data_IF_151784424184
#
_entry.id   IF_151784424184
#
_cell.length_a   1.000
_cell.length_b   1.000
_cell.length_c   1.000
_cell.angle_alpha   90.00
_cell.angle_beta   90.00
_cell.angle_gamma   90.00
#
_symmetry.space_group_name_H-M   'P 1'
#
loop_
_entity.id
_entity.type
_entity.pdbx_description
1 polymer ?
#
# COMPACT_ATOMS: atom_id res chain seq x y z
N UNK A 1 23.33 2.44 -8.27
CA UNK A 1 23.49 1.49 -9.13
C UNK A 1 23.06 0.03 -8.90
N UNK A 2 22.63 -0.29 -6.97
CA UNK A 2 21.80 -1.83 -7.13
C UNK A 2 21.35 -1.69 -7.02
N UNK A 3 20.15 -0.95 -6.97
CA UNK A 3 18.59 -0.81 -7.32
C UNK A 3 18.51 -1.25 -8.75
N UNK A 4 18.87 -0.69 -9.81
CA UNK A 4 18.35 -0.52 -11.42
C UNK A 4 19.02 -2.04 -11.64
N UNK A 5 20.48 -2.06 -11.45
CA UNK A 5 20.55 -3.74 -11.44
C UNK A 5 19.52 -4.92 -10.94
N UNK A 6 19.19 -4.72 -9.97
CA UNK A 6 18.21 -5.86 -9.34
C UNK A 6 17.22 -6.17 -10.51
N UNK A 7 16.28 -4.37 -10.45
CA UNK A 7 15.34 -4.75 -11.75
C UNK A 7 15.29 -5.53 -12.85
N UNK A 8 16.44 -5.04 -13.79
CA UNK A 8 17.29 -5.26 -14.95
C UNK A 8 17.16 -6.89 -14.46
N UNK A 9 17.46 -7.63 -13.54
CA UNK A 9 18.03 -9.08 -13.46
C UNK A 9 16.69 -9.25 -12.73
N UNK A 10 15.53 -8.89 -12.81
CA UNK A 10 14.18 -9.28 -12.51
C UNK A 10 13.62 -9.85 -13.64
N UNK A 11 13.71 -8.24 -14.92
CA UNK A 11 12.77 -8.77 -15.96
C UNK A 11 13.96 -9.51 -16.73
N UNK A 12 15.15 -9.34 -16.70
CA UNK A 12 16.22 -10.02 -18.15
C UNK A 12 15.19 -11.67 -18.73
N UNK A 13 14.54 -12.61 -17.54
CA UNK A 13 13.87 -13.65 -17.85
C UNK A 13 12.62 -13.98 -18.47
N UNK A 14 11.93 -12.73 -18.80
CA UNK A 14 10.71 -12.38 -19.39
C UNK A 14 10.00 -13.10 -18.49
N UNK A 15 10.05 -12.54 -17.31
CA UNK A 15 8.81 -13.44 -16.21
C UNK A 15 7.62 -12.85 -16.17
N UNK A 16 6.64 -14.04 -16.07
CA UNK A 16 4.99 -13.58 -15.92
C UNK A 16 4.62 -12.97 -14.99
N UNK A 17 5.49 -12.32 -14.01
CA UNK A 17 5.27 -12.01 -12.70
C UNK A 17 6.34 -11.35 -12.19
N UNK A 18 6.75 -10.20 -11.51
CA UNK A 18 7.72 -9.36 -11.02
C UNK A 18 7.02 -8.90 -9.91
N UNK A 19 7.91 -9.05 -8.75
CA UNK A 19 7.66 -9.00 -7.22
C UNK A 19 9.06 -8.02 -6.83
N UNK A 20 8.54 -6.47 -6.58
CA UNK A 20 9.15 -5.54 -6.12
C UNK A 20 9.12 -4.46 -4.62
N UNK A 21 9.82 -4.77 -4.03
CA UNK A 21 9.82 -4.01 -3.14
C UNK A 21 10.71 -2.56 -3.06
N UNK A 22 9.56 -1.69 -3.16
CA UNK A 22 10.23 -0.04 -3.16
C UNK A 22 11.08 0.43 -4.66
N UNK A 23 10.26 0.18 -5.57
CA UNK A 23 11.34 -0.02 -6.77
C UNK A 23 12.32 1.42 -7.05
N UNK A 24 11.55 2.10 -6.47
CA UNK A 24 11.61 3.39 -7.06
C UNK A 24 12.54 4.61 -6.01
N UNK A 25 13.01 3.90 -4.86
CA UNK A 25 13.69 4.25 -3.50
C UNK A 25 15.36 4.66 -4.22
N UNK A 26 15.57 6.07 -4.05
CA UNK A 26 17.06 5.48 -4.26
C UNK A 26 17.34 6.29 -5.54
N UNK A 27 16.41 6.13 -6.09
CA UNK A 27 16.69 6.84 -8.21
C UNK A 27 17.10 8.19 -8.20
N UNK A 28 17.65 8.85 -8.36
CA UNK A 28 17.45 10.15 -9.26
C UNK A 28 16.43 9.76 -10.36
N UNK A 29 15.81 11.12 -10.55
CA UNK A 29 14.24 11.11 -11.23
C UNK A 29 14.36 10.99 -12.54
N UNK A 30 15.69 11.43 -13.45
CA UNK A 30 15.52 10.14 -14.89
C UNK A 30 15.84 8.90 -14.81
N UNK A 31 16.42 8.62 -14.03
CA UNK A 31 16.21 6.88 -13.77
C UNK A 31 14.86 6.61 -13.11
N UNK A 32 13.74 6.94 -12.08
CA UNK A 32 12.55 6.71 -11.77
C UNK A 32 11.89 7.19 -13.03
N UNK A 33 11.91 7.64 -13.57
CA UNK A 33 11.20 7.92 -14.77
C UNK A 33 11.72 6.38 -15.70
N UNK A 34 12.29 5.93 -16.22
CA UNK A 34 12.83 5.43 -16.93
C UNK A 34 12.15 3.88 -16.35
N UNK A 35 12.34 3.85 -14.82
CA UNK A 35 11.87 2.02 -13.89
C UNK A 35 10.09 2.40 -14.15
N UNK A 36 9.50 3.80 -14.29
CA UNK A 36 8.16 3.58 -14.17
C UNK A 36 7.61 3.35 -15.67
N UNK A 37 8.49 3.61 -16.66
CA UNK A 37 7.80 3.60 -18.20
C UNK A 37 8.40 2.30 -18.24
N UNK A 38 9.34 1.50 -18.16
CA UNK A 38 9.52 0.09 -18.52
C UNK A 38 8.73 -0.84 -17.25
N UNK A 39 8.15 -0.55 -16.23
CA UNK A 39 6.90 -1.22 -15.66
C UNK A 39 5.50 -0.80 -16.57
N UNK A 40 5.46 0.42 -16.91
CA UNK A 40 3.99 0.36 -17.70
C UNK A 40 4.15 -0.79 -19.33
N UNK A 41 5.45 -1.22 -19.64
CA UNK A 41 5.86 -1.71 -20.84
C UNK A 41 5.35 -3.40 -20.68
N UNK A 42 6.16 -3.85 -19.54
CA UNK A 42 5.83 -4.83 -19.07
C UNK A 42 3.99 -5.06 -18.98
N UNK A 43 3.50 -4.32 -18.21
CA UNK A 43 2.07 -4.73 -18.05
C UNK A 43 1.41 -4.73 -19.27
N UNK A 44 1.81 -3.87 -20.23
CA UNK A 44 1.13 -3.95 -21.54
C UNK A 44 1.43 -5.54 -22.13
N UNK A 45 2.88 -5.93 -22.30
CA UNK A 45 3.09 -6.94 -22.28
C UNK A 45 2.38 -8.30 -21.34
N UNK A 46 1.57 -8.06 -20.94
CA UNK A 46 0.80 -8.89 -19.81
C UNK A 46 1.70 -9.73 -18.69
N UNK A 47 2.67 -8.74 -18.35
CA UNK A 47 3.48 -9.05 -17.18
C UNK A 47 2.53 -8.77 -15.97
N UNK A 48 2.33 -9.25 -14.64
CA UNK A 48 1.65 -8.95 -13.77
C UNK A 48 2.81 -8.41 -12.84
N UNK A 49 2.52 -6.85 -12.58
CA UNK A 49 3.79 -6.40 -11.49
C UNK A 49 3.35 -6.17 -10.20
N UNK A 50 3.74 -6.57 -9.46
CA UNK A 50 3.43 -6.41 -7.70
C UNK A 50 4.32 -5.55 -7.14
N UNK A 51 3.97 -4.59 -6.71
CA UNK A 51 4.88 -3.82 -5.90
C UNK A 51 4.38 -3.29 -4.75
N UNK A 52 5.00 -2.89 -3.57
CA UNK A 52 4.90 -2.57 -2.51
C UNK A 52 5.46 -1.09 -2.66
N UNK A 53 4.67 -0.12 -2.27
CA UNK A 53 5.53 1.63 -1.93
C UNK A 53 4.41 2.14 -1.08
N UNK A 54 5.63 3.25 -0.51
CA UNK A 54 5.22 4.23 0.86
C UNK A 54 4.42 5.33 0.15
N UNK A 55 4.57 5.81 -1.74
CA UNK A 55 4.78 6.98 -2.00
C UNK A 55 3.19 6.29 -3.23
N UNK A 56 1.95 7.34 -2.52
CA UNK A 56 0.94 7.24 -2.69
C UNK A 56 0.70 7.57 -4.15
N UNK A 57 1.49 8.43 -5.04
CA UNK A 57 1.46 9.10 -6.07
C UNK A 57 1.98 8.12 -6.73
N UNK A 58 2.60 7.38 -6.59
CA UNK A 58 3.31 6.18 -7.79
C UNK A 58 2.20 5.16 -7.94
N UNK A 59 1.75 4.61 -6.61
CA UNK A 59 0.95 3.56 -6.68
C UNK A 59 -0.16 4.22 -7.41
N UNK A 60 -0.97 4.96 -7.38
CA UNK A 60 -2.28 6.07 -8.23
C UNK A 60 -1.50 5.95 -9.81
N UNK A 61 -0.52 5.90 -10.46
CA UNK A 61 0.21 6.07 -11.42
C UNK A 61 0.48 4.94 -12.12
N UNK A 62 0.71 3.96 -11.71
CA UNK A 62 1.56 2.49 -12.40
C UNK A 62 0.65 1.33 -11.72
N UNK A 63 -0.20 1.72 -10.58
CA UNK A 63 -1.25 0.00 -10.21
C UNK A 63 -3.01 0.08 -10.93
N UNK A 64 -3.50 -0.96 -11.31
CA UNK A 64 -4.53 -0.93 -11.41
C UNK A 64 -5.56 -1.10 -10.03
N UNK A 65 -4.87 -1.95 -9.07
CA UNK A 65 -5.41 -2.60 -7.86
C UNK A 65 -4.21 -1.80 -6.66
N UNK A 66 -4.63 -1.38 -5.91
CA UNK A 66 -4.09 -1.36 -4.40
C UNK A 66 -4.91 -1.36 -3.34
N UNK A 67 -3.82 -2.23 -2.69
CA UNK A 67 -3.97 -3.13 -1.11
C UNK A 67 -3.47 -1.94 -0.23
N UNK A 68 -4.02 -1.05 0.81
CA UNK A 68 -3.56 -0.59 2.27
C UNK A 68 -3.28 -1.81 2.45
N UNK A 69 -2.28 -1.87 3.90
CA UNK A 69 -1.59 -2.65 5.05
C UNK A 69 -1.79 -1.40 6.26
N UNK A 70 -2.06 -1.57 6.52
CA UNK A 70 -2.17 -1.04 8.21
C UNK A 70 -2.20 -1.81 9.20
N UNK A 71 -1.34 -1.81 10.64
CA UNK A 71 -0.30 -2.71 11.38
C UNK A 71 -0.88 -4.09 11.02
N UNK A 72 0.04 -4.59 9.61
CA UNK A 72 0.00 -5.97 9.63
C UNK A 72 -1.10 -6.53 9.12
N UNK A 73 -2.06 -5.78 8.95
CA UNK A 73 -3.51 -6.15 8.47
C UNK A 73 -3.92 -5.35 7.33
N UNK A 74 -4.87 -6.02 5.99
CA UNK A 74 -4.87 -5.63 4.83
C UNK A 74 -6.17 -4.86 4.87
N UNK A 75 -5.75 -3.35 5.22
CA UNK A 75 -6.99 -2.59 5.98
C UNK A 75 -7.83 -2.19 4.55
N UNK A 76 -7.49 -2.57 3.16
CA UNK A 76 -8.53 -2.35 2.16
C UNK A 76 -7.72 -2.56 1.01
N UNK A 77 -8.39 -2.96 -0.16
CA UNK A 77 -7.84 -3.64 -1.58
C UNK A 77 -8.94 -3.73 -2.24
N UNK A 78 -8.72 -2.80 -3.08
CA UNK A 78 -9.74 -2.65 -4.82
C UNK A 78 -8.93 -2.34 -5.68
N UNK A 79 -10.00 -1.80 -7.02
CA UNK A 79 -9.08 -1.25 -8.18
C UNK A 79 -9.38 0.13 -7.76
N UNK A 80 -8.25 0.97 -8.62
CA UNK A 80 -7.86 2.45 -8.06
C UNK A 80 -8.95 2.90 -8.95
N UNK A 81 -9.99 2.43 -9.69
CA UNK A 81 -11.03 3.27 -10.26
C UNK A 81 -12.42 2.80 -9.29
N UNK A 82 -12.71 1.75 -8.56
CA UNK A 82 -13.55 1.87 -7.48
C UNK A 82 -13.13 2.39 -6.21
N UNK A 83 -12.01 2.52 -6.11
CA UNK A 83 -11.75 3.55 -4.67
C UNK A 83 -11.34 4.91 -5.03
N UNK A 84 -11.48 5.35 -6.10
CA UNK A 84 -11.47 6.94 -6.25
C UNK A 84 -12.75 7.12 -7.32
N UNK A 85 -13.93 7.31 -6.63
CA UNK A 85 -14.84 7.30 -7.39
C UNK A 85 -15.66 8.71 -8.04
N UNK A 86 -14.69 9.52 -7.01
CA UNK A 86 -14.96 10.99 -8.04
C UNK A 86 -13.21 11.37 -8.68
N UNK A 87 -13.06 11.67 -9.38
CA UNK A 87 -11.95 12.56 -10.43
C UNK A 87 -10.77 13.27 -9.68
N UNK A 88 -11.27 13.70 -9.05
CA UNK A 88 -10.82 14.67 -7.94
C UNK A 88 -10.15 14.49 -6.87
N UNK A 89 -10.16 12.87 -6.22
CA UNK A 89 -10.17 12.41 -4.85
C UNK A 89 -8.67 11.69 -5.15
N UNK A 90 -8.26 12.05 -4.31
CA UNK A 90 -6.66 11.14 -4.74
C UNK A 90 -6.34 10.29 -3.82
N UNK A 91 -5.41 9.02 -4.03
CA UNK A 91 -5.35 8.11 -3.32
C UNK A 91 -4.71 8.40 -1.97
N UNK A 92 -3.82 8.90 -1.46
CA UNK A 92 -3.75 10.21 -0.07
C UNK A 92 -4.77 10.43 0.64
N UNK A 93 -5.70 10.94 -0.03
CA UNK A 93 -7.35 11.25 1.12
C UNK A 93 -7.87 10.44 1.30
N UNK A 94 -7.92 9.28 0.40
CA UNK A 94 -8.83 7.75 0.84
C UNK A 94 -7.40 7.14 1.82
N UNK A 95 -6.44 7.07 1.92
CA UNK A 95 -5.94 6.13 2.85
C UNK A 95 -5.43 7.31 4.29
N UNK A 96 -5.94 8.49 4.08
CA UNK A 96 -5.67 9.24 5.65
C UNK A 96 -7.06 8.96 6.13
N UNK A 97 -8.05 9.16 5.45
CA UNK A 97 -9.31 8.63 5.83
C UNK A 97 -9.43 7.18 6.58
N UNK A 98 -9.11 6.07 5.73
CA UNK A 98 -9.00 4.47 6.31
C UNK A 98 -8.20 4.97 7.69
N UNK A 99 -7.11 5.45 7.64
CA UNK A 99 -6.40 5.40 8.72
C UNK A 99 -6.80 6.14 10.02
N UNK A 100 -7.92 7.14 9.29
CA UNK A 100 -8.64 7.85 10.92
C UNK A 100 -9.71 7.09 11.03
N UNK A 101 -10.27 6.22 10.68
CA UNK A 101 -11.61 5.25 10.97
C UNK A 101 -11.33 4.15 11.72
N UNK A 102 -10.35 3.58 11.23
CA UNK A 102 -9.28 2.14 11.80
C UNK A 102 -8.28 2.98 13.36
N UNK A 103 -8.60 4.03 13.63
CA UNK A 103 -7.67 4.37 14.84
C UNK A 103 -9.05 4.22 15.72
N UNK A 104 -10.21 5.28 15.39
CA UNK A 104 -11.21 5.54 15.81
C UNK A 104 -11.69 3.73 16.16
N UNK A 105 -11.54 3.03 15.58
CA UNK A 105 -12.02 1.57 16.04
C UNK A 105 -11.13 0.82 17.23
N UNK A 106 -9.98 1.28 16.79
CA UNK A 106 -9.09 0.22 17.70
C UNK A 106 -8.99 1.06 19.17
N UNK A 107 -9.18 2.42 18.62
CA UNK A 107 -9.32 3.43 20.34
C UNK A 107 -10.92 2.56 20.82
N UNK A 108 -11.99 2.62 20.41
CA UNK A 108 -13.10 2.31 21.04
C UNK A 108 -13.17 0.45 21.38
N UNK A 109 -12.35 -0.34 20.80
CA UNK A 109 -12.05 -1.56 21.18
C UNK A 109 -11.36 -1.56 22.43
N UNK A 110 -9.97 -0.79 22.32
CA UNK A 110 -9.22 -0.62 23.53
C UNK A 110 -9.81 0.01 25.08
N UNK A 111 -10.73 1.22 24.93
CA UNK A 111 -11.94 1.89 25.73
C UNK A 111 -12.81 0.40 25.78
N UNK A 112 -13.15 0.23 24.67
CA UNK A 112 -14.20 -1.54 25.67
C UNK A 112 -13.36 -2.52 26.39
N UNK A 113 -11.96 -2.60 26.03
CA UNK A 113 -11.26 -3.67 26.55
C UNK A 113 -10.83 -2.94 28.14
N UNK A 114 -10.48 -1.67 28.11
CA UNK A 114 -9.71 -0.87 29.63
C UNK A 114 -11.31 -1.11 30.02
N UNK A 115 -12.95 -0.32 29.63
CA UNK A 115 -13.82 -0.79 30.55
C UNK A 115 -14.87 -1.58 31.02
N UNK A 116 -14.08 -3.13 30.36
CA UNK A 116 -14.56 -4.08 30.43
C UNK A 116 -13.58 -5.12 31.98
N UNK A 117 -12.16 -4.40 31.61
CA UNK A 117 -10.94 -4.78 32.60
C UNK A 117 -11.35 -3.77 34.02
N UNK A 118 -11.54 -2.62 34.13
CA UNK A 118 -12.08 -1.81 35.13
C UNK A 118 -13.69 -2.36 35.78
N UNK A 119 -14.64 -2.72 34.78
CA UNK A 119 -15.61 -3.45 35.19
C UNK A 119 -15.08 -5.08 35.94
N UNK A 120 -14.72 -5.69 35.80
CA UNK A 120 -14.07 -6.91 36.44
C UNK A 120 -13.02 -6.07 37.51
N UNK A 121 -12.43 -5.55 37.68
CA UNK A 121 -11.42 -4.98 38.55
C UNK A 121 -12.63 -4.47 39.81
N UNK A 122 -13.85 -4.38 39.91
CA UNK A 122 -14.75 -4.56 41.16
C UNK A 122 -15.38 -5.33 42.00
N UNK A 123 -14.66 -6.24 41.76
CA UNK A 123 -14.88 -7.83 42.85
C UNK A 123 -13.41 -8.37 43.59
N UNK A 124 -12.95 -7.28 44.35
CA UNK A 124 -12.13 -7.68 45.08
C UNK A 124 -11.90 -6.83 46.58
N UNK A 125 -12.94 -6.65 47.31
CA UNK A 125 -12.68 -6.02 48.75
C UNK A 125 -14.42 -6.41 49.10
N UNK A 126 -14.51 -7.20 50.45
CA UNK A 126 -14.59 -7.70 51.46
C UNK A 126 -14.68 -6.42 52.30
#
# INVERSE_FOLDING_TARGET
MRQKLSIIGAVLPNPKLVVVDEPLIGLDPPAARTVKDLFIELKKDGVLVFMSTHFLEIAELLCDRVGIIDRGELASVGRLDELMKNKNTRLEEIFLRLLAERREEGSDERRRWEALADAAGRSKTC
#
